data_IF_765493341829
#
_entry.id   IF_765493341829
#
_cell.length_a   1.000
_cell.length_b   1.000
_cell.length_c   1.000
_cell.angle_alpha   90.00
_cell.angle_beta   90.00
_cell.angle_gamma   90.00
#
_symmetry.space_group_name_H-M   'P 1'
#
loop_
_entity.id
_entity.type
_entity.pdbx_description
1 polymer ?
#
# COMPACT_ATOMS: atom_id res chain seq x y z
N UNK A 1 27.58 -7.82 14.04
CA UNK A 1 25.97 -8.49 14.14
C UNK A 1 25.00 -7.69 14.14
N UNK A 2 23.76 -7.97 13.32
CA UNK A 2 22.47 -6.98 13.70
C UNK A 2 21.63 -7.39 13.97
N UNK A 3 20.79 -6.46 14.99
CA UNK A 3 19.57 -7.15 15.53
C UNK A 3 18.39 -6.29 14.74
N UNK A 4 17.34 -7.32 14.41
CA UNK A 4 16.20 -6.94 13.85
C UNK A 4 14.81 -7.40 14.40
N UNK A 5 13.93 -6.48 14.07
CA UNK A 5 12.46 -7.52 14.53
C UNK A 5 11.84 -7.56 13.09
N UNK A 6 10.94 -8.55 12.91
CA UNK A 6 10.47 -9.52 12.08
C UNK A 6 8.71 -9.11 12.48
N UNK A 7 8.35 -8.32 11.08
CA UNK A 7 6.76 -7.85 11.30
C UNK A 7 6.40 -8.55 9.86
N UNK A 8 4.88 -8.33 10.26
CA UNK A 8 3.90 -7.99 8.77
C UNK A 8 2.77 -7.18 9.13
N UNK A 9 2.11 -7.29 7.70
CA UNK A 9 0.96 -6.02 7.44
C UNK A 9 0.35 -6.81 6.11
N UNK A 10 -0.97 -7.39 6.95
CA UNK A 10 -1.77 -8.65 6.43
C UNK A 10 -1.19 -9.82 5.67
N UNK A 11 0.15 -10.08 6.15
CA UNK A 11 0.93 -11.14 5.27
C UNK A 11 1.57 -11.09 4.48
N UNK A 12 1.77 -9.62 4.33
CA UNK A 12 3.05 -8.89 3.74
C UNK A 12 4.45 -8.80 4.87
N UNK A 13 5.39 -9.63 4.24
CA UNK A 13 6.21 -9.94 5.93
C UNK A 13 8.06 -9.02 5.60
N UNK A 14 8.38 -8.87 6.93
CA UNK A 14 8.92 -7.25 6.95
C UNK A 14 10.37 -8.29 7.97
N UNK A 15 11.56 -7.42 7.70
CA UNK A 15 12.79 -7.62 8.02
C UNK A 15 12.92 -5.90 8.61
N UNK A 16 12.55 -5.70 9.52
CA UNK A 16 12.78 -4.19 10.49
C UNK A 16 14.23 -3.94 11.24
N UNK A 17 15.01 -2.89 10.73
CA UNK A 17 16.27 -2.59 10.99
C UNK A 17 16.32 -1.38 12.03
N UNK A 18 16.72 -1.16 13.18
CA UNK A 18 17.06 0.85 13.62
C UNK A 18 18.83 0.64 12.85
N UNK A 19 18.49 1.59 12.42
CA UNK A 19 19.45 2.02 11.40
C UNK A 19 19.74 3.59 12.09
N UNK A 20 19.73 3.88 12.82
CA UNK A 20 19.30 5.37 13.18
C UNK A 20 20.75 6.19 14.01
N UNK A 21 21.97 5.04 14.33
CA UNK A 21 22.89 5.36 14.15
C UNK A 21 23.56 5.72 13.27
N UNK A 22 23.32 4.80 12.33
CA UNK A 22 24.06 5.41 10.75
C UNK A 22 25.17 4.22 10.73
N UNK A 23 25.36 3.28 11.73
CA UNK A 23 26.51 2.05 11.52
C UNK A 23 26.32 1.00 10.52
N UNK A 24 25.10 0.88 10.03
CA UNK A 24 24.89 0.02 9.25
C UNK A 24 24.43 -0.18 7.65
N UNK A 25 25.53 -0.47 6.98
CA UNK A 25 25.20 -0.72 5.67
C UNK A 25 25.75 -2.14 4.98
N UNK A 26 24.11 -1.92 4.21
CA UNK A 26 23.84 -3.74 3.86
C UNK A 26 24.12 -3.61 1.78
N UNK A 27 25.05 -4.10 1.38
CA UNK A 27 24.72 -4.06 0.29
C UNK A 27 23.39 -4.90 -1.08
N UNK A 28 23.05 -5.08 -1.74
CA UNK A 28 22.16 -5.89 -2.50
C UNK A 28 22.63 -7.54 -2.35
N UNK A 29 23.98 -8.08 -2.35
CA UNK A 29 24.22 -9.58 -2.00
C UNK A 29 23.76 -9.81 -0.63
N UNK A 30 23.95 -9.08 0.08
CA UNK A 30 23.80 -9.23 1.59
C UNK A 30 22.42 -9.19 1.94
N UNK A 31 21.24 -8.19 1.47
CA UNK A 31 19.62 -8.18 0.99
C UNK A 31 19.40 -9.88 0.53
N UNK A 32 20.21 -9.71 -0.53
CA UNK A 32 19.01 -10.87 -0.92
C UNK A 32 19.32 -12.28 -0.19
N UNK A 33 20.89 -12.12 0.10
CA UNK A 33 21.36 -13.37 1.17
C UNK A 33 20.00 -13.65 2.64
N UNK A 34 19.73 -12.26 3.10
CA UNK A 34 19.04 -12.39 4.09
C UNK A 34 17.27 -12.29 4.04
N UNK A 35 16.87 -12.11 2.49
CA UNK A 35 15.45 -12.27 2.15
C UNK A 35 15.36 -13.81 1.99
N UNK A 36 16.07 -14.14 1.48
CA UNK A 36 16.02 -15.86 1.16
C UNK A 36 15.44 -16.62 2.29
N UNK A 37 13.76 -16.92 1.91
CA UNK A 37 13.23 -17.91 3.15
C UNK A 37 13.62 -19.21 3.45
N UNK A 38 14.46 -19.76 2.82
CA UNK A 38 15.15 -20.83 3.69
C UNK A 38 16.54 -21.24 4.27
N UNK A 39 17.16 -20.33 4.12
CA UNK A 39 19.16 -19.58 4.44
C UNK A 39 19.29 -18.47 5.17
N UNK A 40 18.19 -17.61 4.80
CA UNK A 40 18.32 -16.17 5.58
C UNK A 40 17.04 -16.09 6.58
N UNK A 41 16.53 -14.97 6.92
CA UNK A 41 15.66 -14.77 7.92
C UNK A 41 14.36 -14.50 6.59
N UNK A 42 14.58 -14.62 5.43
CA UNK A 42 13.16 -14.80 5.15
C UNK A 42 12.36 -13.58 4.75
N UNK A 43 12.04 -12.54 4.01
CA UNK A 43 10.81 -11.51 3.99
C UNK A 43 10.43 -11.39 2.42
N UNK A 44 9.63 -10.81 2.51
CA UNK A 44 9.20 -10.14 1.49
C UNK A 44 10.39 -8.56 0.91
N UNK A 45 10.47 -7.86 2.03
CA UNK A 45 10.96 -6.58 2.17
C UNK A 45 11.97 -6.47 3.50
N UNK A 46 12.94 -5.78 3.25
CA UNK A 46 13.51 -5.02 4.14
C UNK A 46 13.77 -3.30 4.50
N UNK A 47 13.01 -2.91 6.22
CA UNK A 47 12.69 -1.82 6.08
C UNK A 47 13.88 -1.17 7.10
N UNK A 48 14.38 -0.33 7.03
CA UNK A 48 15.57 0.35 7.61
C UNK A 48 14.91 1.33 8.01
N UNK A 49 14.78 1.74 9.06
CA UNK A 49 15.04 3.31 10.13
C UNK A 49 16.08 3.81 10.30
N UNK A 50 16.24 4.97 9.33
CA UNK A 50 17.83 5.73 9.76
C UNK A 50 16.85 7.41 10.20
N UNK A 51 17.84 7.84 10.85
CA UNK A 51 17.98 9.33 10.94
C UNK A 51 18.03 9.76 9.60
N UNK A 52 17.08 11.27 9.66
CA UNK A 52 16.94 11.95 8.89
C UNK A 52 17.55 13.79 9.48
N UNK A 53 17.77 14.64 7.95
CA UNK A 53 18.14 15.91 8.07
C UNK A 53 17.36 16.69 8.05
N UNK A 54 15.88 16.16 7.50
CA UNK A 54 15.19 17.15 7.13
C UNK A 54 14.12 17.61 7.94
N UNK A 55 13.93 18.85 8.45
CA UNK A 55 13.54 19.81 9.39
C UNK A 55 11.99 19.25 9.42
N UNK A 56 11.62 19.06 10.28
CA UNK A 56 10.36 18.79 10.89
C UNK A 56 9.67 17.51 10.35
N UNK A 57 10.80 16.31 9.99
CA UNK A 57 10.52 14.89 9.56
C UNK A 57 11.46 13.97 10.95
N UNK A 58 10.42 13.17 11.19
CA UNK A 58 11.12 12.38 12.27
C UNK A 58 12.05 11.36 11.61
N UNK A 59 12.21 10.39 10.76
CA UNK A 59 12.78 9.44 10.59
C UNK A 59 13.37 9.84 8.83
N UNK A 60 14.34 8.84 8.14
CA UNK A 60 14.08 8.41 6.55
C UNK A 60 13.97 6.64 6.56
N UNK A 61 12.52 6.34 5.98
CA UNK A 61 11.91 5.05 5.97
C UNK A 61 12.75 5.09 4.24
N UNK A 62 13.54 3.94 4.53
CA UNK A 62 13.97 2.52 3.43
C UNK A 62 13.34 1.40 3.30
N UNK A 63 13.51 1.29 2.05
CA UNK A 63 12.70 0.09 1.70
C UNK A 63 13.55 -0.91 0.46
N UNK A 64 13.95 -2.23 0.74
CA UNK A 64 14.48 -2.87 -0.24
C UNK A 64 13.68 -4.25 -0.32
N UNK A 65 13.02 -4.36 -1.54
CA UNK A 65 12.98 -5.77 -1.72
C UNK A 65 13.86 -6.94 -1.80
N UNK A 66 13.03 -7.83 -1.62
CA UNK A 66 14.33 -9.42 -1.65
C UNK A 66 14.98 -9.63 -2.78
N UNK A 67 15.30 -9.24 -3.55
CA UNK A 67 16.10 -9.07 -4.74
C UNK A 67 16.89 -8.02 -4.44
N UNK A 68 17.05 -7.49 -3.46
CA UNK A 68 18.25 -5.87 -3.15
C UNK A 68 17.84 -4.73 -3.78
N UNK A 69 16.88 -4.18 -4.78
CA UNK A 69 16.44 -2.87 -4.89
C UNK A 69 15.75 -2.33 -3.59
N UNK A 70 15.93 -0.80 -3.71
CA UNK A 70 15.39 0.07 -3.65
C UNK A 70 14.19 0.60 -4.11
N UNK A 71 12.70 0.63 -3.17
CA UNK A 71 11.77 1.01 -3.62
C UNK A 71 11.01 2.03 -2.83
N UNK A 72 10.53 3.20 -3.49
CA UNK A 72 10.11 4.22 -2.97
C UNK A 72 9.35 4.45 -1.94
N UNK A 73 7.97 3.29 -1.65
CA UNK A 73 6.43 3.46 -1.16
C UNK A 73 6.52 2.00 -1.07
N UNK A 74 6.08 1.83 0.43
CA UNK A 74 5.06 0.41 0.62
C UNK A 74 4.31 0.76 1.97
N UNK A 75 2.82 0.24 1.19
CA UNK A 75 1.82 0.66 2.47
C UNK A 75 1.99 -0.19 3.70
N UNK A 76 2.29 -1.26 3.79
CA UNK A 76 2.37 -2.06 4.72
C UNK A 76 3.49 -2.00 5.35
N UNK A 77 4.49 -1.87 4.60
CA UNK A 77 5.72 -1.29 5.64
C UNK A 77 5.80 -0.25 6.21
N UNK A 78 4.93 0.72 5.92
CA UNK A 78 4.97 2.18 6.80
C UNK A 78 4.00 1.69 7.58
N UNK A 79 2.79 0.46 7.60
CA UNK A 79 2.61 0.22 9.04
C UNK A 79 3.23 -0.53 9.91
N UNK A 80 4.40 -1.14 9.33
CA UNK A 80 5.22 -1.57 10.36
C UNK A 80 6.15 -0.79 10.79
N UNK A 81 6.66 -0.10 10.34
CA UNK A 81 7.66 1.16 10.51
C UNK A 81 6.82 2.17 11.76
N UNK A 82 5.70 2.56 11.60
CA UNK A 82 5.37 2.99 12.54
C UNK A 82 4.70 2.63 14.06
N UNK A 83 4.35 1.30 14.10
CA UNK A 83 4.83 0.36 15.53
C UNK A 83 6.46 0.29 15.90
N UNK A 84 7.11 -0.12 14.91
CA UNK A 84 8.57 -0.38 15.03
C UNK A 84 9.35 0.70 16.03
N UNK A 85 8.83 2.10 15.15
CA UNK A 85 9.46 3.25 16.14
C UNK A 85 9.13 3.82 17.41
N UNK A 86 7.47 3.42 17.26
CA UNK A 86 6.87 3.69 18.55
C UNK A 86 7.35 2.61 19.60
N UNK A 87 7.39 1.62 19.23
CA UNK A 87 7.14 0.36 20.31
C UNK A 87 8.78 0.31 21.11
N UNK A 88 9.97 0.50 20.12
CA UNK A 88 10.81 0.69 20.47
C UNK A 88 11.59 1.98 21.03
N UNK A 89 10.39 2.80 21.26
CA UNK A 89 10.70 3.90 22.04
C UNK A 89 11.61 5.01 21.27
N UNK A 90 12.16 4.95 19.91
CA UNK A 90 12.51 6.18 19.39
C UNK A 90 11.94 6.87 18.71
N UNK A 91 10.33 7.15 19.02
CA UNK A 91 10.03 8.46 19.00
C UNK A 91 8.60 8.79 19.88
N UNK A 92 8.23 9.50 20.35
CA UNK A 92 6.52 9.60 20.96
C UNK A 92 5.89 10.56 19.98
N UNK A 93 6.09 11.03 18.95
CA UNK A 93 5.19 11.76 18.32
C UNK A 93 4.18 11.43 17.64
N UNK A 94 3.60 11.66 17.42
CA UNK A 94 1.91 11.47 16.38
C UNK A 94 0.89 12.64 16.12
N UNK A 95 1.29 12.83 14.79
CA UNK A 95 2.10 12.06 13.73
C UNK A 95 3.61 11.64 13.81
N UNK A 96 3.74 10.65 13.02
CA UNK A 96 5.35 10.69 12.97
C UNK A 96 5.54 10.63 11.25
N UNK A 97 6.20 11.80 11.27
CA UNK A 97 6.39 12.64 9.48
C UNK A 97 7.70 11.92 9.15
N UNK A 98 7.77 10.87 8.02
CA UNK A 98 8.58 10.68 7.28
C UNK A 98 9.13 10.66 6.47
N UNK A 99 10.36 10.69 5.56
CA UNK A 99 10.66 10.95 4.27
C UNK A 99 11.23 9.55 4.02
N UNK A 100 10.28 9.42 2.62
CA UNK A 100 11.07 7.91 1.55
C UNK A 100 11.59 8.33 0.44
N UNK A 101 12.11 7.88 -0.29
CA UNK A 101 12.15 8.11 -1.67
C UNK A 101 11.04 8.51 -2.64
N UNK A 102 10.24 8.28 -2.53
CA UNK A 102 8.71 8.76 -2.72
C UNK A 102 8.58 9.88 -2.83
N UNK A 103 8.81 10.66 -1.64
CA UNK A 103 8.68 12.03 -0.61
C UNK A 103 8.41 11.88 0.62
N UNK A 104 7.88 12.96 1.42
CA UNK A 104 7.15 12.70 2.98
C UNK A 104 6.07 11.89 2.97
N UNK A 105 5.57 11.08 4.07
CA UNK A 105 4.49 10.82 4.84
C UNK A 105 3.93 10.66 5.98
N UNK A 106 2.89 10.89 6.54
CA UNK A 106 2.33 11.21 7.79
C UNK A 106 1.96 9.57 8.08
N UNK A 107 2.19 9.33 9.28
CA UNK A 107 1.87 7.84 10.48
C UNK A 107 1.61 8.11 11.45
N UNK A 108 -0.06 7.96 11.63
CA UNK A 108 -0.46 7.72 12.58
C UNK A 108 -1.30 6.34 13.41
N UNK A 109 -0.41 6.81 14.55
CA UNK A 109 -0.48 4.96 15.83
C UNK A 109 -1.71 5.57 16.60
N UNK A 110 -2.62 4.74 16.29
CA UNK A 110 -4.29 4.87 16.46
C UNK A 110 -4.19 4.37 18.17
N UNK A 111 -5.21 4.37 19.36
CA UNK A 111 -5.06 4.00 20.58
C UNK A 111 -5.33 2.41 20.34
N UNK A 112 -6.13 1.42 19.08
CA UNK A 112 -6.56 0.20 18.83
C UNK A 112 -5.28 -0.41 18.11
N UNK A 113 -3.90 0.48 18.06
CA UNK A 113 -2.85 -0.04 17.78
C UNK A 113 -2.56 -0.12 15.93
N UNK A 114 -3.45 0.09 15.85
CA UNK A 114 -3.59 0.06 14.25
C UNK A 114 -2.84 1.49 13.75
N UNK A 115 -2.31 0.98 12.40
CA UNK A 115 -1.76 2.73 11.82
C UNK A 115 -2.70 2.92 10.54
N UNK A 116 -2.82 4.51 11.02
CA UNK A 116 -3.29 5.00 9.90
C UNK A 116 -2.40 5.68 8.72
N UNK A 117 -2.35 5.70 7.63
CA UNK A 117 -1.50 6.41 6.73
C UNK A 117 -2.22 7.36 6.04
N UNK A 118 -1.95 8.55 5.87
CA UNK A 118 -2.26 9.73 5.07
C UNK A 118 -1.81 9.05 3.17
N UNK A 119 -2.61 8.13 2.38
CA UNK A 119 -2.35 8.19 1.05
C UNK A 119 -2.36 9.16 -0.19
N UNK A 120 -3.02 10.82 0.38
CA UNK A 120 -3.06 11.87 -0.39
C UNK A 120 -4.60 12.13 -0.82
N UNK A 121 -4.36 12.65 -1.79
CA UNK A 121 -5.64 13.32 -2.34
C UNK A 121 -5.53 12.38 -3.77
N UNK A 122 -7.14 12.03 -3.79
CA UNK A 122 -7.19 11.24 -5.54
C UNK A 122 -6.98 12.27 -6.60
N UNK A 123 -6.50 11.45 -7.64
CA UNK A 123 -7.06 12.60 -9.11
C UNK A 123 -7.67 11.87 -10.17
N UNK A 124 -8.50 12.53 -10.76
CA UNK A 124 -9.63 11.98 -11.54
C UNK A 124 -9.12 12.79 -12.91
N UNK A 125 -8.42 13.39 -13.31
CA UNK A 125 -7.63 14.19 -14.22
C UNK A 125 -7.04 12.77 -15.42
N UNK A 126 -7.13 12.65 -16.45
CA UNK A 126 -7.13 10.87 -17.51
C UNK A 126 -5.61 11.61 -18.11
N UNK A 127 -5.28 12.43 -18.01
CA UNK A 127 -3.46 13.06 -18.16
C UNK A 127 -2.69 12.33 -16.62
N UNK A 128 -3.29 12.53 -15.65
CA UNK A 128 -2.41 12.53 -14.32
C UNK A 128 -3.11 10.65 -13.62
N UNK A 129 -3.65 10.06 -14.79
CA UNK A 129 -4.46 8.78 -14.35
C UNK A 129 -3.39 7.70 -15.18
N UNK A 130 -2.49 8.31 -16.32
CA UNK A 130 -2.29 8.01 -17.72
C UNK A 130 -3.31 7.28 -18.66
N UNK A 131 -4.53 7.79 -18.12
CA UNK A 131 -6.44 7.38 -19.11
C UNK A 131 -5.95 8.10 -20.63
N UNK A 132 -5.99 7.75 -21.62
CA UNK A 132 -5.87 8.12 -22.62
C UNK A 132 -7.90 8.75 -23.17
N UNK A 133 -8.54 9.26 -22.20
CA UNK A 133 -9.55 10.40 -22.72
C UNK A 133 -9.49 11.50 -22.68
N UNK A 134 -10.38 11.96 -23.75
CA UNK A 134 -11.01 13.07 -24.03
C UNK A 134 -11.12 14.70 -23.02
N UNK A 135 -11.93 13.87 -21.96
CA UNK A 135 -12.75 14.17 -20.91
C UNK A 135 -13.10 13.54 -19.71
N UNK A 136 -12.88 14.30 -18.70
CA UNK A 136 -12.73 13.46 -17.17
C UNK A 136 -14.22 13.28 -17.02
N UNK A 137 -14.48 11.51 -16.79
CA UNK A 137 -15.95 11.14 -15.92
C UNK A 137 -15.99 10.07 -15.48
N UNK A 138 -16.96 10.09 -14.52
CA UNK A 138 -17.04 9.32 -13.39
C UNK A 138 -16.29 7.38 -14.04
N UNK A 139 -16.81 7.38 -15.16
CA UNK A 139 -16.98 5.67 -15.50
C UNK A 139 -16.32 6.08 -17.23
N UNK A 140 -15.33 4.70 -17.32
CA UNK A 140 -15.13 4.69 -18.75
C UNK A 140 -14.95 3.32 -19.44
N UNK A 141 -15.27 3.06 -20.47
CA UNK A 141 -15.64 1.70 -20.92
C UNK A 141 -14.00 1.44 -21.35
N UNK A 142 -13.49 0.74 -20.73
CA UNK A 142 -11.89 0.33 -21.32
C UNK A 142 -12.16 -1.09 -21.86
N UNK A 143 -11.97 -1.82 -22.62
CA UNK A 143 -12.24 -3.11 -23.38
C UNK A 143 -13.58 -3.54 -23.19
N UNK A 144 -13.91 -3.00 -23.36
CA UNK A 144 -15.64 -3.35 -22.85
C UNK A 144 -16.18 -3.08 -21.30
N UNK A 145 -15.59 -2.98 -20.32
CA UNK A 145 -16.41 -2.97 -19.53
C UNK A 145 -16.25 -1.53 -18.96
N UNK A 146 -17.11 -1.06 -17.54
CA UNK A 146 -17.52 -0.18 -17.17
C UNK A 146 -16.47 -0.17 -16.15
N UNK A 147 -15.81 1.08 -15.73
CA UNK A 147 -14.83 1.49 -14.80
C UNK A 147 -14.67 2.71 -14.73
N UNK A 148 -14.69 2.95 -13.07
CA UNK A 148 -14.20 3.83 -12.40
C UNK A 148 -12.78 4.08 -12.62
N UNK A 149 -11.81 5.43 -12.77
CA UNK A 149 -10.50 5.22 -13.32
C UNK A 149 -10.08 6.67 -12.14
N UNK A 150 -8.81 6.32 -11.24
CA UNK A 150 -8.15 7.44 -10.65
C UNK A 150 -6.96 7.09 -10.53
N UNK A 151 -6.42 8.10 -9.46
CA UNK A 151 -4.73 7.62 -9.40
C UNK A 151 -4.50 8.50 -8.03
N UNK A 152 -3.86 7.64 -7.32
CA UNK A 152 -3.28 8.04 -5.66
C UNK A 152 -1.93 8.32 -5.86
N UNK A 153 -1.14 8.25 -6.98
CA UNK A 153 0.34 7.77 -6.79
C UNK A 153 0.43 7.13 -7.77
N UNK A 154 -0.35 6.07 -8.09
CA UNK A 154 -0.60 5.44 -9.09
C UNK A 154 -1.89 5.12 -9.71
N UNK A 155 -1.75 4.22 -10.62
CA UNK A 155 -3.37 4.62 -11.99
C UNK A 155 -4.01 2.86 -11.28
N UNK A 156 -5.43 3.16 -11.42
CA UNK A 156 -6.33 2.70 -10.61
C UNK A 156 -7.70 2.17 -11.50
N UNK A 157 -8.07 1.21 -11.99
CA UNK A 157 -9.28 1.18 -12.61
C UNK A 157 -10.26 -0.09 -11.57
N UNK A 158 -11.55 0.57 -10.84
CA UNK A 158 -12.41 0.01 -10.73
C UNK A 158 -13.85 0.00 -10.99
N UNK A 159 -14.11 -1.63 -10.69
CA UNK A 159 -15.47 -2.51 -11.32
C UNK A 159 -15.87 -2.82 -10.63
N UNK A 160 -17.23 -2.29 -10.44
CA UNK A 160 -18.41 -2.90 -9.80
C UNK A 160 -18.55 -4.10 -10.18
N UNK A 161 -18.97 -4.79 -9.05
CA UNK A 161 -19.30 -6.18 -9.45
C UNK A 161 -20.14 -7.02 -8.20
N UNK A 162 -21.29 -7.83 -9.11
CA UNK A 162 -22.24 -8.78 -8.53
C UNK A 162 -21.57 -9.55 -7.20
N UNK A 163 -20.85 -10.19 -7.66
CA UNK A 163 -19.92 -11.48 -6.61
C UNK A 163 -18.46 -11.53 -7.27
N UNK A 164 -17.40 -11.02 -5.76
CA UNK A 164 -16.01 -11.06 -5.92
C UNK A 164 -15.28 -12.49 -5.98
N UNK A 165 -16.50 -13.78 -5.03
CA UNK A 165 -16.09 -15.16 -5.60
C UNK A 165 -16.23 -15.43 -7.56
N UNK A 166 -17.12 -15.37 -8.00
CA UNK A 166 -17.84 -15.74 -9.41
C UNK A 166 -17.06 -15.01 -10.56
N UNK A 167 -16.73 -13.96 -10.18
CA UNK A 167 -15.56 -13.00 -11.34
C UNK A 167 -14.74 -13.28 -11.65
N UNK A 168 -14.26 -13.40 -13.04
CA UNK A 168 -13.09 -13.67 -13.87
C UNK A 168 -12.05 -12.96 -13.73
N UNK A 169 -11.55 -12.85 -12.48
CA UNK A 169 -10.39 -11.61 -12.25
C UNK A 169 -9.23 -11.45 -13.27
N UNK A 170 -8.43 -12.82 -13.67
CA UNK A 170 -7.18 -12.74 -13.88
C UNK A 170 -7.81 -12.02 -15.78
N UNK A 171 -8.53 -12.50 -16.45
CA UNK A 171 -9.30 -12.48 -17.54
C UNK A 171 -9.28 -11.16 -17.93
N UNK A 172 -10.73 -10.85 -16.84
CA UNK A 172 -10.66 -9.38 -17.12
C UNK A 172 -10.01 -7.95 -17.05
N UNK A 173 -9.00 -8.14 -15.55
CA UNK A 173 -7.94 -6.92 -15.46
C UNK A 173 -7.31 -7.45 -16.71
N UNK A 174 -6.50 -8.46 -17.24
CA UNK A 174 -5.59 -8.58 -18.31
C UNK A 174 -6.15 -7.71 -19.59
N UNK A 175 -7.40 -7.51 -19.95
CA UNK A 175 -7.76 -7.28 -21.34
C UNK A 175 -8.16 -5.72 -20.69
N UNK A 176 -8.56 -5.03 -19.37
CA UNK A 176 -7.90 -3.81 -19.06
C UNK A 176 -6.77 -3.18 -18.84
N UNK A 177 -6.14 -3.92 -18.57
CA UNK A 177 -4.44 -3.23 -18.58
C UNK A 177 -3.82 -3.60 -19.82
N UNK A 178 -4.44 -4.30 -20.54
CA UNK A 178 -3.61 -4.74 -22.15
C UNK A 178 -4.27 -3.66 -23.14
N UNK A 179 -5.37 -2.71 -22.27
CA UNK A 179 -5.99 -1.69 -23.24
C UNK A 179 -5.09 -0.57 -23.60
N UNK A 180 -5.45 -0.25 -25.11
CA UNK A 180 -4.78 1.07 -25.64
C UNK A 180 -4.92 2.25 -24.85
N UNK A 181 -6.23 2.22 -24.43
CA UNK A 181 -6.43 3.63 -23.02
C UNK A 181 -5.56 3.78 -21.85
N UNK A 182 -4.86 2.77 -21.96
CA UNK A 182 -4.33 2.58 -20.45
C UNK A 182 -2.24 2.02 -20.71
N UNK A 183 -1.99 3.23 -21.66
CA UNK A 183 -0.44 3.27 -22.12
C UNK A 183 0.64 2.49 -20.57
N UNK A 184 -0.10 2.99 -19.74
CA UNK A 184 1.30 2.30 -18.91
C UNK A 184 0.51 1.88 -17.74
N UNK A 185 -0.78 0.94 -18.47
CA UNK A 185 -1.21 -0.09 -17.23
C UNK A 185 -2.22 0.57 -16.45
N UNK A 186 -3.02 0.06 -15.34
CA UNK A 186 -3.39 0.16 -14.35
C UNK A 186 -3.49 -1.11 -13.15
N UNK A 187 -3.59 -0.81 -12.01
CA UNK A 187 -4.35 -2.06 -10.79
C UNK A 187 -5.66 -2.11 -11.27
N UNK A 188 -6.12 -3.06 -11.36
CA UNK A 188 -7.63 -3.32 -11.83
C UNK A 188 -8.23 -4.04 -10.41
N UNK A 189 -9.33 -3.41 -9.50
CA UNK A 189 -9.86 -3.37 -8.32
C UNK A 189 -11.13 -4.26 -8.62
N UNK A 190 -11.65 -4.94 -8.24
CA UNK A 190 -13.06 -5.63 -8.35
C UNK A 190 -14.34 -5.47 -6.80
N UNK A 191 -14.94 -4.38 -6.78
CA UNK A 191 -15.45 -3.89 -5.71
C UNK A 191 -16.84 -4.98 -6.04
N UNK A 192 -17.24 -5.67 -4.70
CA UNK A 192 -18.60 -5.61 -4.29
C UNK A 192 -19.00 -4.91 -3.17
N UNK A 193 -20.19 -4.40 -3.03
CA UNK A 193 -20.29 -3.72 -2.34
C UNK A 193 -21.47 -4.29 -1.04
N UNK A 194 -21.60 -4.45 -0.09
CA UNK A 194 -22.29 -5.42 1.20
C UNK A 194 -22.99 -4.46 1.27
N UNK A 195 -22.83 -3.02 1.95
CA UNK A 195 -23.28 -2.08 2.70
C UNK A 195 -22.40 -0.73 2.20
N UNK A 196 -23.42 0.07 3.01
CA UNK A 196 -22.62 1.48 3.04
C UNK A 196 -21.13 1.78 3.51
N UNK A 197 -21.32 0.57 4.20
CA UNK A 197 -19.81 0.90 5.29
C UNK A 197 -18.88 -0.50 4.78
N UNK A 198 -19.33 -1.35 3.99
CA UNK A 198 -18.47 -2.58 3.84
C UNK A 198 -18.44 -2.65 2.34
N UNK A 199 -17.06 -3.02 1.89
CA UNK A 199 -17.02 -4.14 0.90
C UNK A 199 -16.44 -5.47 0.62
N UNK A 200 -16.37 -5.78 -0.04
CA UNK A 200 -14.90 -7.23 -0.23
C UNK A 200 -14.66 -6.88 -1.99
N UNK A 201 -12.86 -7.05 -1.94
CA UNK A 201 -12.34 -6.15 -2.58
C UNK A 201 -11.18 -7.45 -3.02
N UNK A 202 -11.17 -7.68 -4.87
CA UNK A 202 -10.14 -8.03 -5.23
C UNK A 202 -9.21 -6.98 -6.19
N UNK A 203 -7.73 -7.67 -6.14
CA UNK A 203 -7.62 -6.78 -7.06
C UNK A 203 -5.61 -7.14 -7.48
N UNK A 204 -6.39 -6.88 -8.81
CA UNK A 204 -5.39 -7.37 -9.73
C UNK A 204 -4.01 -6.43 -10.30
N UNK A 205 -2.98 -6.59 -9.46
CA UNK A 205 -2.07 -5.75 -9.67
C UNK A 205 -1.38 -5.11 -10.93
N UNK A 206 -0.57 -3.69 -11.43
CA UNK A 206 0.04 -4.22 -12.74
C UNK A 206 1.34 -4.68 -12.20
N UNK A 207 1.89 -5.66 -13.11
CA UNK A 207 3.10 -6.22 -12.94
C UNK A 207 3.08 -7.80 -11.82
N UNK A 208 2.37 -7.54 -11.08
CA UNK A 208 2.56 -8.78 -9.80
C UNK A 208 0.87 -9.88 -9.70
N UNK A 209 -0.13 -9.80 -10.80
CA UNK A 209 -1.01 -10.12 -11.19
C UNK A 209 -2.02 -10.17 -9.46
N UNK A 210 -3.06 -11.28 -9.50
CA UNK A 210 -3.84 -11.08 -8.20
C UNK A 210 -2.57 -10.94 -6.69
N UNK A 211 -3.16 -9.95 -5.97
CA UNK A 211 -2.27 -10.05 -4.89
C UNK A 211 -3.56 -10.06 -3.51
N UNK A 212 -3.15 -10.61 -2.28
CA UNK A 212 -3.51 -10.81 -1.33
C UNK A 212 -4.34 -9.54 -0.91
N UNK A 213 -3.49 -8.55 -0.27
CA UNK A 213 -3.98 -7.63 -0.59
C UNK A 213 -3.08 -6.35 -1.28
N UNK A 214 -3.84 -5.34 -1.50
CA UNK A 214 -3.37 -4.31 -2.75
C UNK A 214 -4.02 -2.67 -1.50
N UNK A 215 -3.24 -1.83 -0.92
CA UNK A 215 -4.09 -0.57 0.05
C UNK A 215 -4.04 0.27 -1.10
N UNK A 216 -3.76 0.89 -1.84
CA UNK A 216 -3.74 1.74 -2.92
C UNK A 216 -4.85 1.30 -3.26
N UNK A 217 -5.31 0.15 -4.13
CA UNK A 217 -6.51 -0.97 -4.39
C UNK A 217 -8.09 -0.38 -3.65
N UNK A 218 -7.56 -0.62 -2.46
CA UNK A 218 -8.53 -0.42 -1.55
C UNK A 218 -8.85 1.22 -1.72
N UNK A 219 -8.01 2.15 -1.60
CA UNK A 219 -8.57 3.24 -1.10
C UNK A 219 -8.95 3.84 -2.42
N UNK A 220 -8.70 3.42 -3.81
CA UNK A 220 -9.01 3.73 -5.29
C UNK A 220 -10.86 3.35 -5.24
N UNK A 221 -10.83 1.66 -4.76
CA UNK A 221 -12.57 1.26 -4.44
C UNK A 221 -13.31 2.01 -3.69
N UNK A 222 -12.75 2.21 -2.59
CA UNK A 222 -13.17 3.26 -1.41
C UNK A 222 -13.87 4.37 -1.96
N UNK A 223 -12.89 5.40 -2.13
CA UNK A 223 -12.92 6.56 -2.83
C UNK A 223 -14.05 6.72 -4.23
N UNK A 224 -14.10 5.55 -5.29
CA UNK A 224 -14.88 5.41 -6.51
C UNK A 224 -16.16 5.09 -5.94
N UNK A 225 -16.35 4.01 -5.08
CA UNK A 225 -17.88 3.95 -4.38
C UNK A 225 -18.56 5.45 -3.37
N UNK A 226 -17.99 5.82 -3.00
CA UNK A 226 -18.45 7.22 -2.03
C UNK A 226 -18.53 8.40 -3.08
N UNK A 227 -17.77 8.57 -4.37
CA UNK A 227 -17.79 9.55 -5.43
C UNK A 227 -19.40 9.03 -5.92
N UNK A 228 -19.62 7.70 -6.17
CA UNK A 228 -20.86 7.02 -6.74
C UNK A 228 -22.34 7.22 -6.03
N UNK A 229 -21.76 7.63 -4.53
CA UNK A 229 -22.96 7.52 -3.49
C UNK A 229 -23.39 6.01 -3.20
N UNK A 230 -22.47 5.40 -3.49
CA UNK A 230 -22.81 3.95 -2.92
C UNK A 230 -22.02 3.52 -1.47
N UNK A 231 -21.43 4.54 -1.04
CA UNK A 231 -20.72 4.12 -0.04
C UNK A 231 -20.23 5.27 0.87
N UNK A 232 -20.36 5.36 2.00
CA UNK A 232 -20.35 6.22 3.66
C UNK A 232 -18.87 6.32 3.51
N UNK A 233 -17.96 7.63 4.09
CA UNK A 233 -16.91 8.37 4.41
C UNK A 233 -16.04 7.56 5.04
N UNK A 234 -16.49 6.07 5.74
CA UNK A 234 -15.82 5.09 6.24
C UNK A 234 -15.94 3.91 6.07
N UNK A 235 -15.24 2.80 5.42
CA UNK A 235 -15.25 1.79 4.79
C UNK A 235 -14.47 0.76 5.45
N UNK A 236 -15.37 -0.39 5.31
CA UNK A 236 -14.10 -1.42 5.79
C UNK A 236 -14.06 -2.39 4.51
N UNK A 237 -12.80 -2.82 3.72
CA UNK A 237 -12.67 -3.01 2.65
C UNK A 237 -12.23 -5.24 3.08
N UNK A 238 -13.07 -5.71 3.03
CA UNK A 238 -12.43 -6.87 3.11
C UNK A 238 -11.72 -7.32 1.83
N UNK A 239 -10.18 -7.69 1.83
CA UNK A 239 -9.18 -8.36 1.19
C UNK A 239 -8.93 -9.58 1.30
N UNK A 240 -8.55 -10.30 0.12
CA UNK A 240 -7.94 -11.96 0.78
C UNK A 240 -7.03 -12.00 1.63
N UNK A 241 -5.99 -11.20 2.08
CA UNK A 241 -4.97 -10.96 3.15
C UNK A 241 -5.53 -10.56 3.98
N UNK A 242 -7.17 -10.13 4.12
CA UNK A 242 -7.56 -9.22 5.73
C UNK A 242 -7.81 -8.24 5.40
N UNK A 243 -8.46 -7.17 6.40
CA UNK A 243 -9.35 -6.01 6.53
C UNK A 243 -8.70 -4.83 6.54
N UNK A 244 -8.92 -3.77 5.32
CA UNK A 244 -8.37 -2.32 5.90
C UNK A 244 -9.34 -1.47 6.38
N UNK A 245 -9.57 -0.32 7.19
CA UNK A 245 -10.24 0.84 7.24
C UNK A 245 -9.70 1.66 6.39
N UNK A 246 -11.01 2.07 5.38
CA UNK A 246 -10.61 3.42 4.61
C UNK A 246 -11.43 4.52 5.05
N UNK A 247 -11.13 5.86 5.00
CA UNK A 247 -12.08 6.76 5.30
C UNK A 247 -11.38 7.80 4.30
N UNK A 248 -12.50 8.24 3.98
CA UNK A 248 -12.50 9.42 2.54
C UNK A 248 -13.80 10.29 1.99
N UNK A 249 -13.67 11.80 2.73
CA UNK A 249 -14.61 12.60 2.08
C UNK A 249 -14.34 13.39 0.48
N UNK A 250 -15.12 13.59 0.16
CA UNK A 250 -15.26 14.20 -0.93
C UNK A 250 -14.17 14.99 -1.23
N UNK A 251 -13.29 15.21 -2.39
CA UNK A 251 -12.34 16.39 -2.26
C UNK A 251 -10.97 16.63 -1.09
N UNK A 252 -10.94 15.17 -0.27
CA UNK A 252 -10.14 15.20 1.03
C UNK A 252 -9.17 14.56 0.71
N UNK A 253 -8.30 13.83 1.79
CA UNK A 253 -6.70 13.12 1.51
C UNK A 253 -8.06 11.54 1.87
N UNK A 254 -7.39 10.94 1.89
CA UNK A 254 -7.62 9.84 1.81
C UNK A 254 -6.72 9.04 3.13
N UNK A 255 -7.67 8.18 3.89
CA UNK A 255 -6.77 7.25 5.34
C UNK A 255 -7.01 6.36 4.74
N UNK A 256 -5.81 5.83 4.94
CA UNK A 256 -5.53 3.46 5.07
C UNK A 256 -5.42 3.92 6.31
N UNK A 257 -6.02 2.94 7.07
CA UNK A 257 -5.81 2.16 8.56
C UNK A 257 -5.71 0.93 8.47
N UNK A 258 -5.03 -0.03 8.92
CA UNK A 258 -5.02 -1.10 8.92
C UNK A 258 -3.90 -1.59 9.97
N UNK A 259 -3.72 -2.50 10.45
CA UNK A 259 -2.96 -3.70 11.17
C UNK A 259 -1.17 -3.63 10.77
N UNK A 260 -0.40 -3.61 11.73
CA UNK A 260 0.96 -4.15 11.67
C UNK A 260 1.33 -4.68 12.82
N UNK A 261 1.51 -6.30 12.59
CA UNK A 261 1.92 -7.41 13.30
C UNK A 261 3.61 -7.38 14.17
N UNK A 262 4.24 -7.29 15.41
CA UNK A 262 5.00 -8.10 15.40
C UNK A 262 5.22 -9.70 14.98
N UNK A 263 6.44 -10.27 15.42
CA UNK A 263 6.75 -11.89 14.81
C UNK A 263 7.17 -12.19 15.96
N UNK A 264 8.43 -11.79 15.63
CA UNK A 264 9.95 -12.09 16.63
C UNK A 264 10.72 -10.97 16.41
N UNK A 265 11.74 -11.31 17.72
CA UNK A 265 13.03 -10.26 17.41
C UNK A 265 14.38 -11.32 17.01
N UNK A 266 15.17 -11.00 16.62
CA UNK A 266 16.33 -11.77 16.13
C UNK A 266 17.67 -10.66 15.83
N UNK A 267 19.12 -11.93 16.04
CA UNK A 267 20.28 -11.18 15.82
C UNK A 267 21.00 -12.05 14.55
N UNK A 268 21.84 -11.32 14.14
CA UNK A 268 22.72 -12.39 12.89
C UNK A 268 23.46 -11.35 12.45
N UNK A 269 24.66 -12.34 12.14
CA UNK A 269 25.90 -12.35 11.94
C UNK A 269 26.21 -12.77 10.33
N UNK A 270 26.33 -11.21 9.35
CA UNK A 270 26.74 -11.12 8.07
C UNK A 270 28.51 -10.74 7.75
#
# INVERSE_FOLDING_TARGET
MINFTKMHGLGNDFMVVDNTAGILTLNSEQIIMLAHRHFGVGFDQLLMVESTTTPGVDFRYIIYNADGTEVGQCGNGARCFARFVTEKGLTTNNPINVETRAGLMSLFVNDNQTVQVDMGEPNFNPVNIPLRAMQQENTYEIAGFEVATLSIGNPHCVMLVNDVNTVNVQDIAIQIQQSELLPNQANVGFMQVLNANEINLRVYERGAGETLACGSGACAAVISGVRAGLLDSTVVAHLRGGDALIEYTENEHVFLSGPAQFVYEGQIEI
#
